data_IF_387569177683
#
_entry.id   IF_387569177683
#
_cell.length_a   1.000
_cell.length_b   1.000
_cell.length_c   1.000
_cell.angle_alpha   90.00
_cell.angle_beta   90.00
_cell.angle_gamma   90.00
#
_symmetry.space_group_name_H-M   'P 1'
#
loop_
_entity.id
_entity.type
_entity.pdbx_description
1 polymer ?
#
# COMPACT_ATOMS: atom_id res chain seq x y z
N UNK A 1 12.04 26.35 15.60
CA UNK A 1 10.86 25.86 15.09
C UNK A 1 10.66 25.46 13.68
N UNK A 2 9.89 24.93 13.14
CA UNK A 2 9.26 24.73 12.03
C UNK A 2 7.82 24.86 11.49
N UNK A 3 7.49 25.55 10.71
CA UNK A 3 6.03 26.09 10.55
C UNK A 3 5.56 25.74 8.92
N UNK A 4 4.53 25.14 8.63
CA UNK A 4 4.05 24.90 7.47
C UNK A 4 2.38 24.91 7.43
N UNK A 5 1.71 25.89 6.77
CA UNK A 5 0.36 26.17 7.42
C UNK A 5 -0.66 25.32 6.52
N UNK A 6 -0.16 23.95 5.75
CA UNK A 6 -0.60 23.00 4.61
C UNK A 6 -0.39 21.31 5.21
N UNK A 7 0.24 21.23 6.49
CA UNK A 7 0.96 20.14 6.91
C UNK A 7 0.78 19.84 8.44
N UNK A 8 1.00 19.05 8.64
CA UNK A 8 1.49 18.35 9.96
C UNK A 8 2.40 18.19 9.75
N UNK A 9 3.19 19.03 11.25
CA UNK A 9 4.82 19.05 11.37
C UNK A 9 4.84 18.08 12.72
N UNK A 10 5.77 16.61 12.84
CA UNK A 10 6.43 16.23 13.87
C UNK A 10 7.74 16.02 14.25
N UNK A 11 8.42 15.93 15.64
CA UNK A 11 9.51 15.86 15.66
C UNK A 11 9.93 14.64 16.57
N UNK A 12 10.78 14.01 15.63
CA UNK A 12 11.38 13.09 16.15
C UNK A 12 12.76 12.62 15.87
N UNK A 13 13.38 11.94 16.95
CA UNK A 13 14.75 12.07 17.07
C UNK A 13 15.49 13.36 16.59
N UNK A 14 15.33 14.31 16.36
CA UNK A 14 15.95 15.84 16.32
C UNK A 14 15.60 15.63 14.84
N UNK A 15 14.66 14.88 13.77
CA UNK A 15 14.48 15.32 12.70
C UNK A 15 12.93 15.55 12.64
N UNK A 16 12.38 16.90 11.69
CA UNK A 16 11.26 17.02 11.55
C UNK A 16 10.84 16.42 10.15
N UNK A 17 9.60 15.62 10.84
CA UNK A 17 8.93 14.90 9.80
C UNK A 17 7.16 15.96 9.10
N UNK A 18 7.17 16.35 7.75
CA UNK A 18 6.39 16.98 7.65
C UNK A 18 5.22 15.97 6.43
N UNK A 19 4.01 16.09 6.94
CA UNK A 19 2.94 15.44 6.50
C UNK A 19 2.01 16.30 5.15
N UNK A 20 2.08 16.81 4.62
CA UNK A 20 1.04 17.24 3.19
C UNK A 20 -0.46 16.93 4.06
N UNK A 21 -1.24 18.03 4.54
CA UNK A 21 -2.95 17.67 4.70
C UNK A 21 -3.44 16.73 3.11
N UNK A 22 -4.52 16.25 3.28
CA UNK A 22 -5.18 15.55 2.48
C UNK A 22 -5.56 16.83 1.57
N UNK A 23 -5.78 17.77 1.27
CA UNK A 23 -5.84 18.83 0.19
C UNK A 23 -4.98 20.30 0.53
N UNK A 24 -4.02 19.92 0.50
CA UNK A 24 -2.68 20.79 -0.03
C UNK A 24 -2.52 20.92 -1.14
N UNK A 25 -2.06 22.35 -0.85
CA UNK A 25 -1.80 22.85 -2.75
C UNK A 25 -0.68 21.98 -2.84
N UNK A 26 -0.70 22.08 -4.98
CA UNK A 26 0.78 21.39 -5.21
C UNK A 26 1.83 21.87 -4.65
N UNK A 27 2.01 22.85 -4.04
CA UNK A 27 3.38 23.43 -3.36
C UNK A 27 3.05 23.63 -1.76
N UNK A 28 4.21 23.43 -0.91
CA UNK A 28 4.36 23.40 0.35
C UNK A 28 5.66 24.62 0.45
N UNK A 29 5.06 25.68 1.42
CA UNK A 29 6.17 26.84 1.58
C UNK A 29 6.41 26.54 3.43
N UNK A 30 7.59 25.43 3.84
CA UNK A 30 8.11 25.43 4.37
C UNK A 30 9.30 26.28 5.39
N UNK A 31 8.74 27.03 6.66
CA UNK A 31 9.54 28.34 7.48
C UNK A 31 9.92 27.46 8.42
N UNK A 32 11.59 27.77 8.71
CA UNK A 32 12.20 27.46 10.01
C UNK A 32 12.79 29.02 10.71
N UNK A 33 12.32 28.76 11.87
CA UNK A 33 12.46 29.83 12.79
C UNK A 33 13.28 29.34 14.15
N UNK A 34 14.28 30.46 14.52
CA UNK A 34 14.67 30.54 15.53
C UNK A 34 13.82 31.36 16.22
N UNK A 35 14.29 30.73 17.87
CA UNK A 35 13.44 31.84 19.12
C UNK A 35 15.29 32.11 19.51
N UNK A 36 15.47 33.72 19.33
CA UNK A 36 16.41 34.73 19.93
C UNK A 36 15.92 35.54 20.85
N UNK A 37 16.34 35.42 22.57
CA UNK A 37 15.79 35.97 23.19
C UNK A 37 14.57 36.39 23.14
N UNK A 38 13.51 35.32 23.10
CA UNK A 38 11.86 35.69 23.30
C UNK A 38 11.27 36.27 21.98
N UNK A 39 12.26 36.48 20.71
CA UNK A 39 11.65 36.90 19.54
C UNK A 39 11.57 35.66 18.74
N UNK A 40 10.69 35.18 17.66
CA UNK A 40 10.99 34.72 16.71
C UNK A 40 11.09 34.92 15.28
N UNK A 41 12.14 34.17 14.94
CA UNK A 41 13.51 35.29 14.08
C UNK A 41 13.05 34.27 12.92
N UNK A 42 12.73 34.22 10.74
CA UNK A 42 12.64 33.89 9.80
C UNK A 42 14.33 33.30 9.64
N UNK A 43 14.49 31.99 9.79
CA UNK A 43 15.58 31.73 9.44
C UNK A 43 16.09 31.25 8.30
N UNK A 44 14.97 31.40 7.53
CA UNK A 44 14.86 30.85 5.57
C UNK A 44 13.51 30.20 5.93
N UNK A 45 13.09 29.82 4.53
CA UNK A 45 12.04 29.41 3.74
C UNK A 45 12.20 28.38 2.60
N UNK A 46 11.35 27.24 2.39
CA UNK A 46 11.85 26.91 1.55
C UNK A 46 10.53 26.01 0.24
N UNK A 47 9.99 26.19 -0.89
CA UNK A 47 8.96 25.18 -1.13
C UNK A 47 9.45 24.24 -1.40
N UNK A 48 8.62 23.34 -1.59
CA UNK A 48 8.39 21.86 -1.67
C UNK A 48 7.03 21.50 -2.59
N UNK A 49 7.75 21.00 -3.87
CA UNK A 49 6.41 20.39 -4.55
C UNK A 49 5.70 19.00 -3.86
N UNK A 50 4.12 19.48 -3.85
CA UNK A 50 3.31 17.54 -3.42
C UNK A 50 3.23 17.30 -4.93
N UNK A 51 3.25 15.90 -4.53
CA UNK A 51 2.88 15.00 -5.55
C UNK A 51 1.73 13.52 -4.98
N UNK A 52 0.89 13.30 -5.59
CA UNK A 52 -0.10 12.24 -5.00
C UNK A 52 1.05 10.98 -5.26
N UNK A 53 0.85 9.92 -4.72
CA UNK A 53 0.92 8.58 -4.72
C UNK A 53 0.68 8.28 -5.78
N UNK A 54 1.87 7.40 -6.30
CA UNK A 54 1.42 6.60 -7.90
C UNK A 54 0.26 5.46 -6.82
N UNK A 55 -0.08 4.80 -7.90
CA UNK A 55 -0.63 3.52 -7.53
C UNK A 55 0.32 2.29 -7.89
N UNK A 56 0.57 1.87 -6.55
CA UNK A 56 1.38 0.77 -6.50
C UNK A 56 0.90 -0.56 -6.98
N UNK A 57 1.26 -1.60 -7.41
CA UNK A 57 1.49 -3.12 -7.86
C UNK A 57 0.70 -3.78 -6.35
N UNK A 58 0.00 -4.74 -7.06
CA UNK A 58 -0.46 -6.00 -6.18
C UNK A 58 0.58 -7.17 -6.42
N UNK A 59 0.87 -7.64 -5.39
CA UNK A 59 1.76 -8.91 -5.39
C UNK A 59 1.28 -9.98 -4.33
N UNK A 60 1.48 -11.20 -4.63
CA UNK A 60 1.18 -11.98 -3.74
C UNK A 60 2.93 -12.47 -3.09
N UNK A 61 2.88 -12.53 -1.67
CA UNK A 61 3.81 -12.83 -0.58
C UNK A 61 3.83 -13.91 -0.54
N UNK A 62 4.96 -14.80 -0.48
CA UNK A 62 4.96 -16.20 0.14
C UNK A 62 6.63 -15.75 1.22
N UNK A 63 5.98 -16.45 2.18
CA UNK A 63 7.71 -16.80 3.48
C UNK A 63 8.18 -14.80 4.12
N UNK A 64 6.72 -13.91 3.43
CA UNK A 64 7.74 -12.36 3.44
C UNK A 64 8.44 -11.99 1.88
N UNK A 65 8.27 -12.40 0.74
CA UNK A 65 8.91 -12.41 -0.30
C UNK A 65 7.91 -12.05 -1.27
N UNK A 66 7.74 -10.81 -1.64
CA UNK A 66 6.31 -10.76 -3.29
C UNK A 66 7.05 -11.40 -4.31
N UNK A 67 6.00 -11.99 -4.77
CA UNK A 67 6.34 -12.38 -6.16
C UNK A 67 5.77 -11.77 -7.25
N UNK A 68 6.65 -12.42 -8.62
CA UNK A 68 5.89 -11.50 -9.89
C UNK A 68 5.63 -12.77 -11.00
N UNK A 69 5.81 -13.96 -9.97
CA UNK A 69 5.25 -14.96 -10.38
C UNK A 69 3.51 -15.32 -10.42
N UNK A 70 3.21 -16.21 -11.72
CA UNK A 70 1.88 -16.17 -11.84
C UNK A 70 1.51 -17.38 -11.45
N UNK A 71 2.61 -18.30 -11.48
CA UNK A 71 2.50 -19.87 -11.44
C UNK A 71 2.84 -20.12 -9.85
N UNK A 72 2.11 -20.36 -8.87
CA UNK A 72 1.97 -20.62 -7.67
C UNK A 72 1.53 -22.05 -7.18
N UNK A 73 2.22 -22.90 -6.63
CA UNK A 73 1.89 -23.94 -5.69
C UNK A 73 0.71 -23.96 -5.14
N UNK A 74 -0.36 -24.69 -5.15
CA UNK A 74 -1.27 -24.65 -4.62
C UNK A 74 -1.41 -24.30 -2.72
N UNK A 75 -0.48 -25.06 -2.36
CA UNK A 75 -0.16 -25.51 -1.15
C UNK A 75 0.46 -23.94 -0.33
N UNK A 76 0.79 -23.29 -0.96
CA UNK A 76 1.44 -22.06 -1.07
C UNK A 76 0.23 -20.90 -0.77
N UNK A 77 -0.43 -20.96 -1.75
CA UNK A 77 -1.74 -20.49 -2.36
C UNK A 77 -2.62 -20.44 -1.12
N UNK A 78 -2.91 -21.34 -0.32
CA UNK A 78 -3.40 -21.76 1.06
C UNK A 78 -2.90 -21.43 2.12
N UNK A 79 -1.36 -21.50 2.30
CA UNK A 79 -1.20 -20.69 3.04
C UNK A 79 -1.03 -19.98 3.90
N UNK A 80 -2.03 -20.24 5.38
CA UNK A 80 -2.43 -18.45 5.80
C UNK A 80 -1.21 -17.97 6.32
N UNK A 81 -0.18 -17.90 6.23
CA UNK A 81 0.94 -17.37 6.51
C UNK A 81 1.17 -16.23 5.02
N UNK A 82 1.38 -16.28 4.17
CA UNK A 82 1.07 -15.64 2.79
C UNK A 82 -0.53 -14.66 2.58
N UNK A 83 -0.06 -13.91 2.04
CA UNK A 83 -1.29 -12.94 2.11
C UNK A 83 -0.67 -11.91 0.66
N UNK A 84 -1.96 -10.95 -0.07
CA UNK A 84 -1.61 -9.80 -0.82
C UNK A 84 -1.16 -8.57 0.03
N UNK A 85 -0.13 -8.19 -0.73
CA UNK A 85 0.42 -7.06 -0.14
C UNK A 85 0.49 -6.09 -1.52
N UNK A 86 1.15 -4.68 -1.37
CA UNK A 86 0.61 -3.84 -2.25
C UNK A 86 2.29 -2.92 -2.55
N UNK A 87 2.62 -3.07 -3.41
CA UNK A 87 4.02 -2.21 -3.24
C UNK A 87 4.73 -1.90 -4.58
N UNK A 88 5.57 -0.74 -4.29
CA UNK A 88 5.91 -0.14 -5.97
C UNK A 88 7.53 -1.22 -6.06
N UNK A 89 7.77 -2.71 -5.79
CA UNK A 89 8.34 -3.19 -6.10
C UNK A 89 10.04 -2.86 -5.45
N UNK A 90 10.59 -3.91 -5.87
CA UNK A 90 12.45 -3.74 -5.35
C UNK A 90 13.27 -2.20 -5.22
N UNK A 91 12.68 -1.70 -6.60
CA UNK A 91 13.56 -0.71 -7.43
C UNK A 91 13.07 0.77 -6.82
N UNK A 92 11.39 0.55 -6.25
CA UNK A 92 10.94 2.21 -5.92
C UNK A 92 11.28 3.46 -4.92
N UNK A 93 11.53 4.22 -5.66
CA UNK A 93 11.96 5.45 -5.00
C UNK A 93 10.61 5.97 -4.12
N UNK A 94 9.40 5.18 -4.02
CA UNK A 94 8.59 5.46 -3.10
C UNK A 94 8.72 4.65 -2.02
N UNK A 95 9.16 4.65 -0.62
CA UNK A 95 8.72 4.42 0.11
C UNK A 95 7.15 4.19 1.11
N UNK A 96 6.19 4.05 0.76
CA UNK A 96 4.89 4.18 0.98
C UNK A 96 4.20 2.37 1.40
N UNK A 97 3.72 2.97 2.83
CA UNK A 97 2.93 1.46 3.04
C UNK A 97 1.64 1.28 2.51
N UNK A 98 0.70 0.07 1.97
CA UNK A 98 -0.60 0.57 2.04
C UNK A 98 -0.85 -0.72 2.64
N UNK A 99 -2.47 -0.84 3.17
CA UNK A 99 -2.64 -1.76 3.80
C UNK A 99 -4.07 -2.21 2.47
N UNK A 100 -3.72 -4.05 2.82
CA UNK A 100 -4.97 -4.07 1.83
C UNK A 100 -6.33 -4.31 2.31
N UNK A 101 -7.03 -3.77 2.35
CA UNK A 101 -8.65 -3.25 2.91
C UNK A 101 -9.64 -4.87 2.62
N UNK A 102 -9.59 -5.27 1.46
CA UNK A 102 -10.62 -6.55 0.73
C UNK A 102 -9.86 -6.52 -1.14
N UNK A 103 -10.70 -7.63 -1.56
CA UNK A 103 -10.66 -8.86 -2.82
C UNK A 103 -11.37 -9.52 -3.01
N UNK A 104 -11.15 -9.68 -3.85
CA UNK A 104 -12.52 -11.27 -4.40
C UNK A 104 -11.45 -11.49 -5.28
N UNK A 105 -12.28 -13.26 -4.79
CA UNK A 105 -11.09 -14.75 -5.55
C UNK A 105 -12.34 -15.08 -6.49
N UNK A 106 -11.56 -15.23 -7.42
CA UNK A 106 -12.95 -15.26 -9.03
C UNK A 106 -12.25 -16.87 -9.35
N UNK A 107 -13.11 -17.53 -9.16
CA UNK A 107 -12.86 -19.07 -9.49
C UNK A 107 -12.96 -19.57 -11.01
N UNK A 108 -12.17 -21.13 -11.46
CA UNK A 108 -12.54 -21.41 -12.62
C UNK A 108 -14.14 -21.49 -13.08
N UNK A 109 -14.75 -22.04 -12.36
CA UNK A 109 -15.77 -22.14 -12.34
C UNK A 109 -17.30 -20.86 -12.59
N UNK A 110 -16.54 -19.25 -12.57
CA UNK A 110 -17.53 -17.91 -12.41
C UNK A 110 -18.01 -17.82 -11.36
N UNK A 111 -17.52 -18.46 -10.04
CA UNK A 111 -18.08 -18.36 -8.97
C UNK A 111 -17.05 -17.21 -8.19
N UNK A 112 -17.40 -16.04 -7.64
CA UNK A 112 -16.52 -15.17 -7.13
C UNK A 112 -16.59 -15.28 -5.59
N UNK A 113 -15.79 -15.06 -4.81
CA UNK A 113 -15.78 -15.07 -3.42
C UNK A 113 -15.23 -13.32 -2.87
N UNK A 114 -15.68 -12.82 -1.96
CA UNK A 114 -15.74 -11.63 -1.74
C UNK A 114 -14.55 -12.11 0.22
N UNK A 115 -13.39 -11.26 -0.23
CA UNK A 115 -12.90 -11.66 0.73
C UNK A 115 -12.30 -10.14 1.35
N UNK A 116 -12.59 -9.88 3.18
CA UNK A 116 -12.31 -8.71 3.83
C UNK A 116 -10.36 -9.06 4.30
N UNK A 117 -9.71 -7.74 4.34
CA UNK A 117 -8.08 -8.24 4.69
C UNK A 117 -7.21 -8.22 3.47
N UNK A 118 -6.14 -8.78 3.86
CA UNK A 118 -4.92 -8.98 2.79
C UNK A 118 -4.84 -10.69 2.69
N UNK A 119 -5.20 -11.71 3.40
CA UNK A 119 -5.03 -13.21 3.74
C UNK A 119 -6.35 -13.78 2.82
N UNK A 120 -6.31 -14.61 2.46
CA UNK A 120 -7.70 -15.60 1.86
C UNK A 120 -8.45 -16.30 3.42
N UNK A 121 -9.70 -16.28 3.63
CA UNK A 121 -10.19 -16.64 4.64
C UNK A 121 -10.87 -18.50 4.24
N UNK A 122 -11.26 -18.65 5.02
CA UNK A 122 -11.62 -20.39 4.83
C UNK A 122 -12.09 -20.91 3.86
N UNK A 123 -12.90 -19.29 3.40
CA UNK A 123 -14.18 -20.42 2.41
C UNK A 123 -13.54 -19.77 1.14
N UNK A 124 -12.83 -18.83 0.94
CA UNK A 124 -11.82 -19.14 -0.07
C UNK A 124 -10.49 -19.93 -0.35
N UNK A 125 -9.94 -20.39 1.06
CA UNK A 125 -9.47 -21.14 0.78
C UNK A 125 -9.68 -22.97 0.44
N UNK A 126 -10.89 -23.23 1.44
CA UNK A 126 -11.70 -24.32 1.30
C UNK A 126 -12.29 -24.71 -0.46
N UNK A 127 -12.57 -23.85 -1.27
CA UNK A 127 -12.49 -23.70 -2.39
C UNK A 127 -11.47 -23.84 -3.56
N UNK A 128 -10.34 -23.40 -2.92
CA UNK A 128 -9.28 -22.95 -3.90
C UNK A 128 -8.34 -24.64 -3.38
N UNK A 129 -9.11 -25.30 -2.54
CA UNK A 129 -8.18 -27.03 -2.12
C UNK A 129 -8.98 -27.76 -3.28
N UNK A 130 -10.17 -27.50 -3.63
CA UNK A 130 -10.79 -28.39 -4.43
C UNK A 130 -10.27 -28.19 -5.88
N UNK A 131 -9.49 -27.24 -6.11
CA UNK A 131 -9.17 -26.98 -7.28
C UNK A 131 -8.03 -28.15 -8.04
N UNK A 132 -7.97 -28.34 -9.02
CA UNK A 132 -6.48 -29.43 -9.82
C UNK A 132 -5.20 -27.87 -10.24
N UNK A 133 -4.38 -28.91 -10.53
CA UNK A 133 -3.49 -28.01 -11.10
C UNK A 133 -3.86 -27.68 -12.65
N UNK A 134 -2.99 -26.57 -12.52
CA UNK A 134 -3.19 -26.24 -13.66
C UNK A 134 -4.99 -25.29 -13.88
N UNK A 135 -5.38 -25.14 -13.06
CA UNK A 135 -6.25 -24.37 -12.79
C UNK A 135 -6.08 -22.85 -12.46
N UNK A 136 -6.66 -21.77 -12.99
CA UNK A 136 -6.21 -20.50 -12.44
C UNK A 136 -7.47 -19.93 -11.71
N UNK A 137 -7.07 -18.96 -10.70
CA UNK A 137 -7.65 -18.42 -9.90
C UNK A 137 -7.45 -17.09 -9.97
N UNK A 138 -8.36 -15.83 -10.33
CA UNK A 138 -8.00 -14.50 -10.31
C UNK A 138 -8.35 -13.87 -8.89
N UNK A 139 -7.66 -13.15 -8.86
CA UNK A 139 -7.63 -12.20 -7.55
C UNK A 139 -7.86 -10.70 -8.22
N UNK A 140 -8.78 -10.04 -7.85
CA UNK A 140 -9.84 -9.37 -8.84
C UNK A 140 -10.60 -8.22 -7.56
N UNK A 141 -10.55 -7.08 -8.28
CA UNK A 141 -11.07 -5.87 -6.90
C UNK A 141 -10.18 -5.79 -5.90
N UNK A 142 -8.53 -5.73 -5.84
CA UNK A 142 -8.19 -5.74 -4.87
C UNK A 142 -8.20 -4.31 -4.35
N UNK A 143 -8.29 -4.07 -3.54
CA UNK A 143 -8.21 -2.28 -2.51
C UNK A 143 -7.57 -2.18 -1.80
N UNK A 144 -6.88 -1.16 -1.71
CA UNK A 144 -5.64 -1.04 -0.91
C UNK A 144 -5.86 0.76 -0.17
N UNK A 145 -5.17 1.02 0.95
CA UNK A 145 -5.56 2.54 1.78
C UNK A 145 -4.05 2.31 1.45
N UNK A 146 -3.86 3.87 1.20
CA UNK A 146 -2.62 4.24 1.59
C UNK A 146 -2.28 5.35 2.90
N UNK A 147 -1.07 5.46 2.93
CA UNK A 147 -0.62 6.48 4.25
C UNK A 147 -1.42 7.78 4.33
N UNK A 148 -2.01 8.34 2.87
CA UNK A 148 -3.03 9.69 2.96
C UNK A 148 -3.82 9.20 3.71
N UNK A 149 -5.02 7.68 3.40
CA UNK A 149 -5.73 7.19 4.26
C UNK A 149 -7.30 6.95 2.87
N UNK A 150 -6.28 7.11 1.30
CA UNK A 150 -7.34 6.95 0.54
C UNK A 150 -6.86 5.55 0.26
N UNK A 151 -8.01 5.03 -0.13
CA UNK A 151 -8.74 3.43 -0.62
C UNK A 151 -8.38 3.67 -2.07
N UNK A 152 -7.34 3.07 -2.73
CA UNK A 152 -7.40 2.97 -4.19
C UNK A 152 -7.10 1.19 -4.92
N UNK A 153 -7.98 1.03 -5.80
CA UNK A 153 -7.98 -0.32 -6.84
C UNK A 153 -7.05 -0.37 -7.02
N UNK A 154 -6.32 -1.82 -6.97
CA UNK A 154 -4.95 -2.25 -7.40
C UNK A 154 -5.03 -2.81 -8.72
N UNK A 155 -4.26 -3.28 -9.88
CA UNK A 155 -4.28 -4.48 -10.87
C UNK A 155 -5.00 -6.05 -10.36
N UNK A 156 -5.47 -6.64 -11.23
CA UNK A 156 -5.98 -7.91 -10.66
C UNK A 156 -4.23 -8.46 -10.49
N UNK A 157 -4.22 -9.94 -9.91
CA UNK A 157 -3.17 -11.23 -9.88
C UNK A 157 -4.11 -12.26 -10.17
N UNK A 158 -3.37 -12.60 -11.83
CA UNK A 158 -4.13 -13.57 -12.52
C UNK A 158 -2.66 -14.92 -11.74
N UNK A 159 -3.47 -16.42 -11.03
CA UNK A 159 -2.54 -17.22 -10.95
C UNK A 159 -2.80 -18.41 -11.30
N UNK A 160 -2.31 -19.30 -11.94
CA UNK A 160 -2.38 -20.71 -12.48
C UNK A 160 -1.20 -21.86 -10.77
N UNK A 161 -2.59 -22.73 -10.99
CA UNK A 161 -2.04 -23.52 -9.90
C UNK A 161 -1.34 -24.36 -10.37
N UNK A 162 0.13 -24.81 -9.90
CA UNK A 162 1.03 -25.60 -10.09
C UNK A 162 1.17 -26.76 -9.25
#
# INVERSE_FOLDING_TARGET
>A
QVKCAQATITEKDGLWIIRPNANSAETLAIEVYADLGGNQTLMGSHVYRVKNLPRPNAYFEINGVPTEDTRIPRSQLINPKNKIVASYGTDGLVQAKFEITSFQVKLPTGASISVKGDRFDDRSMAAIKKLKQGNSVNIMYIKAKGPDGVEVQLRGLPIELN
#
